data_IF_894838654636
#
_entry.id   IF_894838654636
#
_cell.length_a   1.000
_cell.length_b   1.000
_cell.length_c   1.000
_cell.angle_alpha   90.00
_cell.angle_beta   90.00
_cell.angle_gamma   90.00
#
_symmetry.space_group_name_H-M   'P 1'
#
loop_
_entity.id
_entity.type
_entity.pdbx_description
1 polymer ?
#
# COMPACT_ATOMS: atom_id res chain seq x y z
N UNK A 1 -33.47 -64.81 -32.48
CA UNK A 1 -33.01 -65.01 -30.88
C UNK A 1 -31.95 -64.44 -30.62
N UNK A 2 -32.18 -63.55 -29.69
CA UNK A 2 -31.09 -62.68 -29.07
C UNK A 2 -31.05 -63.35 -27.77
N UNK A 3 -29.41 -63.18 -27.34
CA UNK A 3 -29.44 -63.76 -25.97
C UNK A 3 -29.00 -62.36 -24.76
N UNK A 4 -29.85 -62.22 -24.17
CA UNK A 4 -29.09 -60.86 -22.82
C UNK A 4 -27.96 -60.80 -22.84
N UNK A 5 -27.34 -59.20 -22.56
CA UNK A 5 -26.17 -59.19 -21.95
C UNK A 5 -26.43 -58.15 -20.49
N UNK A 6 -25.98 -59.01 -19.44
CA UNK A 6 -26.37 -58.54 -18.04
C UNK A 6 -25.13 -57.55 -17.66
N UNK A 7 -25.52 -56.88 -17.34
CA UNK A 7 -24.55 -55.29 -16.82
C UNK A 7 -24.69 -55.71 -15.72
N UNK A 8 -23.44 -55.68 -14.93
CA UNK A 8 -23.35 -56.01 -13.94
C UNK A 8 -21.43 -54.60 -13.92
N UNK A 9 -21.92 -54.49 -12.79
CA UNK A 9 -21.56 -52.58 -12.22
C UNK A 9 -19.77 -52.84 -11.88
N UNK A 10 -19.13 -52.28 -12.44
CA UNK A 10 -17.95 -51.55 -12.03
C UNK A 10 -17.81 -50.24 -11.34
N UNK A 11 -18.19 -50.16 -10.19
CA UNK A 11 -18.03 -48.34 -9.65
C UNK A 11 -16.56 -47.79 -9.63
N UNK A 12 -16.20 -47.14 -10.36
CA UNK A 12 -14.93 -46.63 -11.03
C UNK A 12 -14.90 -45.45 -9.16
N UNK A 13 -14.35 -45.69 -8.23
CA UNK A 13 -13.83 -44.73 -7.74
C UNK A 13 -13.47 -43.51 -8.32
N UNK A 14 -14.52 -42.58 -7.61
CA UNK A 14 -13.83 -41.12 -8.39
C UNK A 14 -12.75 -40.21 -7.65
N UNK A 15 -11.92 -40.19 -7.91
CA UNK A 15 -10.60 -39.78 -6.78
C UNK A 15 -11.58 -38.44 -6.77
N UNK A 16 -11.75 -37.57 -5.34
CA UNK A 16 -11.58 -36.97 -5.00
C UNK A 16 -11.21 -35.52 -5.63
N UNK A 17 -11.71 -35.19 -6.50
CA UNK A 17 -11.45 -33.57 -6.54
C UNK A 17 -11.35 -32.33 -5.84
N UNK A 18 -9.80 -32.27 -5.36
CA UNK A 18 -10.03 -30.88 -4.88
C UNK A 18 -10.94 -29.81 -4.99
N UNK A 19 -11.85 -29.75 -4.38
CA UNK A 19 -12.44 -28.64 -4.35
C UNK A 19 -11.37 -27.09 -3.47
N UNK A 20 -11.55 -26.60 -5.49
CA UNK A 20 -11.10 -25.02 -5.14
C UNK A 20 -11.82 -24.27 -3.79
N UNK A 21 -10.91 -24.22 -2.76
CA UNK A 21 -11.43 -23.46 -2.08
C UNK A 21 -11.31 -21.92 -2.08
N UNK A 22 -11.96 -21.37 -2.41
CA UNK A 22 -12.69 -19.70 -3.34
C UNK A 22 -12.48 -18.62 -1.99
N UNK A 23 -12.26 -19.44 -0.31
CA UNK A 23 -12.36 -18.35 0.94
C UNK A 23 -11.18 -18.65 1.18
N UNK A 24 -9.70 -18.68 0.98
CA UNK A 24 -8.57 -18.49 2.16
C UNK A 24 -7.27 -17.25 1.15
N UNK A 25 -6.80 -17.26 1.76
CA UNK A 25 -5.58 -16.15 1.94
C UNK A 25 -4.55 -16.85 0.62
N UNK A 26 -4.33 -16.02 -0.19
CA UNK A 26 -2.96 -16.29 -0.80
C UNK A 26 -1.66 -16.72 -0.46
N UNK A 27 -1.18 -18.26 -0.21
CA UNK A 27 0.04 -18.56 0.28
C UNK A 27 1.25 -17.78 0.39
N UNK A 28 1.53 -16.91 -0.56
CA UNK A 28 2.81 -16.09 -0.98
C UNK A 28 2.38 -14.25 0.16
N UNK A 29 1.22 -14.54 0.12
CA UNK A 29 0.48 -13.29 1.51
C UNK A 29 0.90 -13.66 2.58
N UNK A 30 0.30 -15.00 2.80
CA UNK A 30 0.42 -15.44 4.13
C UNK A 30 1.95 -15.35 5.20
N UNK A 31 2.70 -16.15 3.64
CA UNK A 31 4.25 -15.80 4.30
C UNK A 31 4.82 -14.82 4.43
N UNK A 32 4.13 -13.60 3.18
CA UNK A 32 5.02 -12.15 3.71
C UNK A 32 4.35 -11.63 4.54
N UNK A 33 3.26 -11.99 5.29
CA UNK A 33 1.91 -11.04 6.63
C UNK A 33 3.13 -11.86 7.46
N UNK A 34 3.85 -13.17 7.77
CA UNK A 34 4.71 -13.77 8.71
C UNK A 34 5.94 -13.17 8.90
N UNK A 35 6.28 -12.45 8.10
CA UNK A 35 7.84 -11.93 7.99
C UNK A 35 8.57 -12.71 7.55
N UNK A 36 8.63 -13.73 6.48
CA UNK A 36 9.22 -14.42 6.21
C UNK A 36 10.28 -13.98 5.06
N UNK A 37 9.53 -13.62 3.96
CA UNK A 37 10.10 -12.81 2.92
C UNK A 37 9.19 -11.68 2.26
N UNK A 38 9.11 -11.33 0.98
CA UNK A 38 8.23 -10.51 0.45
C UNK A 38 7.32 -11.19 -0.45
N UNK A 39 6.42 -10.95 -0.93
CA UNK A 39 5.56 -11.89 -1.81
C UNK A 39 5.78 -11.97 -3.11
N UNK A 40 7.12 -11.53 -3.79
CA UNK A 40 7.49 -11.79 -4.92
C UNK A 40 8.96 -13.18 -4.57
N UNK A 41 9.43 -12.88 -3.19
CA UNK A 41 10.29 -14.09 -3.00
C UNK A 41 9.51 -14.89 -2.35
N UNK A 42 8.49 -15.28 -1.39
CA UNK A 42 7.33 -16.16 -1.64
C UNK A 42 7.21 -16.64 -2.74
N UNK A 43 6.48 -15.70 -3.86
CA UNK A 43 6.54 -16.89 -4.72
C UNK A 43 7.19 -17.56 -5.55
N UNK A 44 8.71 -17.19 -5.68
CA UNK A 44 9.96 -18.02 -6.10
C UNK A 44 9.90 -18.78 -4.84
N UNK A 45 9.94 -18.94 -4.18
CA UNK A 45 10.00 -20.08 -2.84
C UNK A 45 9.13 -21.13 -2.90
N UNK A 46 7.96 -20.81 -3.40
CA UNK A 46 6.96 -21.94 -4.11
C UNK A 46 7.07 -22.69 -5.32
N UNK A 47 7.46 -21.56 -6.33
CA UNK A 47 8.01 -22.25 -7.80
C UNK A 47 9.38 -23.43 -7.28
N UNK A 48 10.08 -22.62 -6.49
CA UNK A 48 11.19 -24.00 -6.42
C UNK A 48 11.22 -24.90 -5.10
N UNK A 49 9.76 -25.13 -5.36
CA UNK A 49 9.37 -26.16 -4.41
C UNK A 49 9.82 -26.15 -2.47
N UNK A 50 9.97 -25.48 -2.34
CA UNK A 50 10.49 -24.86 -0.67
C UNK A 50 9.59 -25.20 -0.28
N UNK A 51 8.21 -24.90 -0.15
CA UNK A 51 6.89 -24.40 0.51
C UNK A 51 6.17 -24.97 0.71
N UNK A 52 5.27 -26.50 2.25
CA UNK A 52 4.73 -27.27 2.22
C UNK A 52 3.53 -26.72 2.80
N UNK A 53 2.48 -27.16 2.58
CA UNK A 53 0.79 -26.47 3.29
C UNK A 53 1.08 -28.30 3.87
N UNK A 54 0.34 -28.32 4.92
CA UNK A 54 -0.33 -29.66 5.70
C UNK A 54 0.82 -30.58 5.29
N UNK A 55 2.58 -30.95 4.80
CA UNK A 55 3.32 -31.88 4.86
C UNK A 55 3.15 -31.72 3.35
N UNK A 56 2.75 -31.51 2.21
CA UNK A 56 2.69 -31.29 0.73
C UNK A 56 3.26 -30.31 0.01
N UNK A 57 4.45 -30.55 -0.41
CA UNK A 57 4.91 -29.59 -1.17
C UNK A 57 4.21 -29.01 -2.10
N UNK A 58 4.05 -27.50 -2.24
CA UNK A 58 3.35 -26.33 -3.19
C UNK A 58 4.30 -25.81 -4.28
N UNK A 59 4.75 -26.26 -5.66
CA UNK A 59 5.26 -25.65 -6.59
C UNK A 59 4.69 -24.83 -7.58
N UNK A 60 3.16 -24.54 -7.40
CA UNK A 60 2.37 -23.68 -8.03
C UNK A 60 1.91 -22.76 -7.57
N UNK A 61 1.70 -21.27 -8.02
CA UNK A 61 1.27 -20.21 -7.44
C UNK A 61 -0.40 -20.12 -7.97
N UNK A 62 -0.74 -19.20 -6.84
CA UNK A 62 -2.21 -19.18 -6.40
C UNK A 62 -2.98 -20.33 -5.62
N UNK A 63 -2.13 -21.20 -4.87
CA UNK A 63 -2.30 -21.93 -3.90
C UNK A 63 -3.08 -20.63 -2.82
N UNK A 64 -4.06 -21.17 -2.44
CA UNK A 64 -5.16 -20.30 -1.04
C UNK A 64 -4.89 -21.39 0.21
N UNK A 65 -4.77 -20.56 1.37
CA UNK A 65 -4.56 -21.50 2.43
C UNK A 65 -5.31 -20.72 3.64
N UNK A 66 -5.84 -20.98 4.39
CA UNK A 66 -6.38 -20.63 5.68
C UNK A 66 -5.11 -20.43 6.56
N UNK A 67 -4.74 -19.30 7.07
CA UNK A 67 -3.36 -19.52 8.21
C UNK A 67 -4.26 -19.57 9.82
N UNK A 68 -5.27 -20.18 10.05
CA UNK A 68 -6.16 -20.70 11.14
C UNK A 68 -5.48 -22.03 11.37
N UNK A 69 -5.66 -22.58 9.94
CA UNK A 69 -5.72 -24.10 10.49
C UNK A 69 -4.70 -24.96 9.21
N UNK A 70 -3.86 -24.46 8.40
CA UNK A 70 -3.14 -24.50 7.35
C UNK A 70 -2.06 -24.56 8.30
N UNK A 71 -1.29 -25.46 8.06
CA UNK A 71 0.58 -25.51 8.63
C UNK A 71 1.32 -25.45 7.42
N UNK A 72 1.93 -24.51 7.42
CA UNK A 72 2.52 -23.60 6.41
C UNK A 72 4.21 -24.05 6.85
N UNK A 73 5.26 -24.51 5.83
CA UNK A 73 6.54 -24.48 6.59
C UNK A 73 7.42 -24.20 4.92
N UNK A 74 8.31 -23.42 5.29
CA UNK A 74 9.14 -22.49 4.01
C UNK A 74 10.61 -23.87 4.84
N UNK A 75 11.71 -24.36 3.72
CA UNK A 75 12.39 -24.89 4.13
C UNK A 75 12.58 -26.00 5.42
N UNK A 76 11.38 -26.38 5.24
CA UNK A 76 10.42 -27.31 6.62
C UNK A 76 10.63 -26.68 8.03
N UNK A 77 10.89 -25.19 7.92
CA UNK A 77 10.36 -24.23 9.17
C UNK A 77 9.23 -23.67 9.60
N UNK A 78 8.93 -23.80 10.19
CA UNK A 78 6.95 -23.75 10.19
C UNK A 78 7.26 -22.22 10.41
N UNK A 79 6.20 -21.63 9.08
CA UNK A 79 5.65 -20.48 9.20
C UNK A 79 4.55 -20.14 10.33
N UNK A 80 5.51 -19.01 11.56
CA UNK A 80 4.10 -18.53 12.58
C UNK A 80 3.66 -17.38 12.36
N UNK A 81 1.85 -17.94 11.98
CA UNK A 81 1.46 -16.52 11.73
C UNK A 81 1.09 -15.24 12.47
N UNK A 82 1.73 -15.11 13.82
CA UNK A 82 1.91 -14.20 14.92
C UNK A 82 2.68 -12.89 15.41
N UNK A 83 3.47 -12.59 13.93
CA UNK A 83 4.07 -11.54 13.81
C UNK A 83 2.86 -10.07 14.29
N UNK A 84 3.36 -9.54 15.70
CA UNK A 84 3.30 -8.57 15.98
C UNK A 84 3.10 -7.11 15.20
N UNK A 85 2.01 -7.04 15.12
CA UNK A 85 1.33 -5.91 14.17
C UNK A 85 2.30 -4.40 14.36
N UNK A 86 3.15 -3.89 13.99
CA UNK A 86 3.59 -2.98 13.58
C UNK A 86 3.12 -1.43 12.80
N UNK A 87 3.21 0.08 13.44
CA UNK A 87 2.42 0.63 13.02
C UNK A 87 3.63 2.13 13.10
N UNK A 88 4.50 2.30 12.12
CA UNK A 88 5.55 3.70 12.28
C UNK A 88 5.17 4.80 11.00
N UNK A 89 5.71 5.96 12.18
CA UNK A 89 5.66 6.87 11.44
C UNK A 89 6.94 7.38 11.14
N UNK A 90 7.75 7.49 10.11
CA UNK A 90 9.07 7.94 9.76
C UNK A 90 8.80 9.44 9.16
N UNK A 91 9.73 10.36 9.54
CA UNK A 91 9.96 11.74 8.73
C UNK A 91 11.51 11.10 7.91
N UNK A 92 10.65 10.59 6.37
CA UNK A 92 11.83 10.46 5.28
C UNK A 92 12.56 11.54 4.87
N UNK A 93 13.68 11.54 5.40
CA UNK A 93 14.92 12.49 4.97
C UNK A 93 15.03 12.84 2.92
N UNK A 94 15.45 13.80 2.47
CA UNK A 94 15.37 13.88 0.90
C UNK A 94 16.78 13.06 0.89
N UNK A 95 17.08 12.43 -0.16
CA UNK A 95 17.76 11.42 -0.70
C UNK A 95 17.90 10.20 -0.41
N UNK A 96 16.74 9.75 0.22
CA UNK A 96 16.27 7.82 0.10
C UNK A 96 15.21 7.78 -0.45
N UNK A 97 15.60 7.10 -1.02
CA UNK A 97 14.43 5.71 -2.42
C UNK A 97 13.67 5.12 -1.13
N UNK A 98 12.18 5.29 -1.33
CA UNK A 98 10.79 4.25 -0.98
C UNK A 98 10.83 3.38 -1.39
N UNK A 99 11.95 2.10 -0.76
CA UNK A 99 12.49 1.03 -1.34
C UNK A 99 12.93 0.45 -0.16
N UNK A 100 12.40 -0.98 0.12
CA UNK A 100 13.57 -1.63 1.09
C UNK A 100 14.95 -2.14 0.94
N UNK A 101 15.12 -2.36 -0.65
CA UNK A 101 15.96 -2.62 -1.43
C UNK A 101 16.25 -2.23 -2.77
N UNK A 102 17.33 -1.27 -2.91
CA UNK A 102 17.49 -0.57 -3.93
C UNK A 102 19.07 -1.23 -4.90
N UNK A 103 18.26 -1.86 -6.11
CA UNK A 103 19.01 -2.50 -7.35
C UNK A 103 20.56 -1.83 -7.48
N UNK A 104 20.26 -0.25 -7.22
CA UNK A 104 21.24 0.83 -7.92
C UNK A 104 22.30 1.11 -6.96
N UNK A 105 22.47 0.71 -5.38
CA UNK A 105 22.83 1.06 -4.23
C UNK A 105 22.78 2.48 -4.11
N UNK A 106 21.45 2.78 -4.04
CA UNK A 106 20.99 4.53 -3.54
C UNK A 106 20.64 4.58 -1.96
N UNK A 107 20.28 5.19 -1.42
CA UNK A 107 20.76 5.22 0.06
C UNK A 107 18.57 4.91 0.00
N UNK A 108 18.59 4.05 0.92
CA UNK A 108 16.77 3.40 0.93
C UNK A 108 16.17 3.11 2.20
N UNK A 109 15.16 2.73 2.55
CA UNK A 109 14.49 2.34 3.67
C UNK A 109 15.03 1.43 4.98
N UNK A 110 16.04 1.02 4.36
CA UNK A 110 16.68 -0.32 5.10
C UNK A 110 17.17 0.58 6.29
N UNK A 111 17.89 1.50 5.74
CA UNK A 111 18.11 2.48 7.19
C UNK A 111 17.70 2.50 8.31
N UNK A 112 16.04 2.87 8.46
CA UNK A 112 15.29 2.92 9.03
C UNK A 112 14.24 1.80 9.73
N UNK A 113 14.58 1.11 9.09
CA UNK A 113 13.51 -0.54 9.21
C UNK A 113 14.37 -1.63 10.11
N UNK A 114 15.64 -1.81 9.70
CA UNK A 114 16.60 -2.75 10.23
C UNK A 114 16.78 -2.83 12.18
N UNK A 115 16.16 -1.77 12.38
CA UNK A 115 16.13 -1.90 14.33
C UNK A 115 14.75 -2.65 14.89
N UNK A 116 13.85 -2.80 13.70
CA UNK A 116 13.01 -3.35 14.03
C UNK A 116 13.06 -5.22 13.49
N UNK A 117 12.80 -5.91 14.83
CA UNK A 117 12.54 -7.36 14.66
C UNK A 117 11.74 -7.77 13.35
N UNK A 118 10.66 -7.52 13.19
CA UNK A 118 9.75 -6.89 12.22
C UNK A 118 10.04 -6.61 10.79
N UNK A 119 9.79 -7.25 9.74
CA UNK A 119 9.85 -6.46 8.49
C UNK A 119 8.64 -5.83 8.14
N UNK A 120 9.24 -4.82 8.25
CA UNK A 120 8.44 -3.57 7.85
C UNK A 120 8.47 -3.39 6.44
N UNK A 121 7.30 -2.60 5.74
CA UNK A 121 7.01 -1.92 4.36
C UNK A 121 6.86 -0.79 4.63
N UNK A 122 7.29 0.22 3.69
CA UNK A 122 6.41 1.05 3.05
C UNK A 122 5.00 1.41 2.54
N UNK A 123 4.07 2.37 3.35
CA UNK A 123 3.00 2.56 2.53
C UNK A 123 2.85 3.57 2.03
N UNK A 124 2.50 3.49 0.47
CA UNK A 124 3.08 3.93 -0.70
C UNK A 124 3.91 4.65 -0.81
N UNK A 125 4.42 5.57 -1.24
CA UNK A 125 5.87 6.08 -2.20
C UNK A 125 6.02 8.44 -1.56
N UNK A 126 7.16 8.05 -1.23
CA UNK A 126 7.82 9.58 -1.51
C UNK A 126 9.29 9.75 -2.39
N UNK A 127 8.91 10.45 -3.37
CA UNK A 127 10.12 10.76 -4.03
C UNK A 127 11.93 10.51 -3.34
N UNK A 128 12.98 10.40 -3.96
CA UNK A 128 14.08 10.69 -3.35
C UNK A 128 14.33 12.05 -2.69
N UNK A 129 13.29 13.35 -3.56
CA UNK A 129 13.69 14.32 -3.58
C UNK A 129 12.28 15.07 -2.54
N UNK A 130 11.81 14.54 -2.18
CA UNK A 130 10.70 14.22 -1.20
C UNK A 130 10.65 13.77 -0.02
N UNK A 131 10.72 14.85 1.20
CA UNK A 131 10.25 14.43 2.44
C UNK A 131 9.56 14.69 3.01
N UNK A 132 9.29 14.24 4.65
CA UNK A 132 8.03 14.33 5.39
C UNK A 132 7.70 12.53 5.76
N UNK A 133 6.34 12.84 5.96
CA UNK A 133 5.47 11.83 6.60
C UNK A 133 5.35 10.43 6.08
N UNK A 134 6.32 9.66 5.89
CA UNK A 134 5.86 8.32 5.27
C UNK A 134 5.70 6.84 6.29
N UNK A 135 4.38 6.18 6.45
CA UNK A 135 4.37 5.05 6.91
C UNK A 135 4.96 3.84 6.86
N UNK A 136 5.47 3.15 7.78
CA UNK A 136 6.12 1.57 7.49
C UNK A 136 5.17 0.58 8.38
N UNK A 137 5.18 -0.28 7.67
CA UNK A 137 3.97 -1.35 8.87
C UNK A 137 4.54 -2.98 8.37
N UNK A 138 4.02 -3.72 9.19
CA UNK A 138 3.79 -5.16 8.30
C UNK A 138 2.05 -5.75 8.14
N UNK A 139 1.37 -4.49 8.36
CA UNK A 139 0.05 -4.97 8.09
C UNK A 139 -0.19 -4.69 6.45
N UNK A 140 -0.48 -5.36 5.81
CA UNK A 140 -0.39 -5.17 4.41
C UNK A 140 -2.08 -5.33 4.30
N UNK A 141 -2.73 -5.43 4.68
CA UNK A 141 -4.30 -5.23 4.49
C UNK A 141 -4.51 -3.50 4.97
N UNK A 142 -3.95 -3.16 5.93
CA UNK A 142 -4.14 -1.94 6.45
C UNK A 142 -3.57 -0.79 5.41
N UNK A 143 -2.04 -1.51 4.84
CA UNK A 143 -1.27 -0.59 3.98
C UNK A 143 -2.26 -0.78 2.19
N UNK A 144 -2.82 -1.60 2.03
CA UNK A 144 -3.74 -1.78 1.01
C UNK A 144 -4.62 -0.32 0.78
N UNK A 145 -5.43 -0.76 1.88
CA UNK A 145 -6.42 0.50 1.78
C UNK A 145 -5.96 1.81 1.67
N UNK A 146 -4.90 2.12 2.93
CA UNK A 146 -4.30 3.84 2.58
C UNK A 146 -3.78 3.76 1.47
N UNK A 147 -2.82 3.03 1.12
CA UNK A 147 -2.39 3.43 -0.49
C UNK A 147 -3.67 3.49 -1.58
N UNK A 148 -4.03 2.82 -1.92
CA UNK A 148 -5.00 2.62 -2.95
C UNK A 148 -5.85 3.79 -3.39
N UNK A 149 -5.75 4.29 -4.26
CA UNK A 149 -6.55 5.62 -4.54
C UNK A 149 -8.08 5.81 -4.59
N UNK A 150 -9.02 4.53 -4.60
CA UNK A 150 -10.30 4.26 -4.48
C UNK A 150 -11.05 4.72 -3.58
N UNK A 151 -10.03 4.64 -1.98
CA UNK A 151 -10.41 5.02 -0.87
C UNK A 151 -10.36 6.62 -0.36
N UNK A 152 -9.76 7.36 -1.46
CA UNK A 152 -9.49 8.83 -0.77
C UNK A 152 -8.98 9.41 -0.07
N UNK A 153 -7.76 8.81 0.34
CA UNK A 153 -7.10 8.76 1.44
C UNK A 153 -6.34 9.78 0.72
N UNK A 154 -6.07 11.64 1.76
CA UNK A 154 -5.95 12.72 1.34
C UNK A 154 -4.41 12.82 1.95
N UNK A 155 -3.70 13.36 1.27
CA UNK A 155 -2.14 13.88 1.84
C UNK A 155 -2.09 15.16 1.76
N UNK A 156 -1.24 15.67 2.18
CA UNK A 156 -1.00 17.19 2.30
C UNK A 156 0.48 17.20 2.15
N UNK A 157 0.52 18.30 1.65
CA UNK A 157 2.07 18.75 1.07
C UNK A 157 2.43 20.12 1.39
N UNK A 158 3.95 20.71 1.97
CA UNK A 158 3.91 22.35 1.88
C UNK A 158 5.06 21.96 0.63
N UNK A 159 4.61 22.83 -0.21
CA UNK A 159 5.44 23.27 -1.33
C UNK A 159 6.22 24.88 -1.26
N UNK A 160 7.89 24.34 -0.90
CA UNK A 160 8.48 25.70 -1.14
C UNK A 160 8.15 25.76 -3.33
N UNK A 161 8.30 26.89 -3.73
CA UNK A 161 8.22 27.31 -5.14
C UNK A 161 8.60 27.96 -5.50
N UNK A 162 9.38 28.82 -7.03
CA UNK A 162 9.46 29.38 -7.53
C UNK A 162 8.53 30.15 -8.32
N UNK A 163 8.82 32.06 -7.81
CA UNK A 163 7.93 32.86 -8.16
C UNK A 163 6.64 33.52 -7.02
N UNK A 164 6.25 34.27 -7.23
CA UNK A 164 5.20 34.70 -6.39
C UNK A 164 3.97 34.23 -6.99
N UNK A 165 3.50 33.33 -5.64
CA UNK A 165 2.24 32.39 -6.09
C UNK A 165 0.97 33.89 -5.67
N UNK A 166 0.13 34.02 -6.29
CA UNK A 166 -1.04 35.03 -6.46
C UNK A 166 -2.52 34.54 -6.27
N UNK A 167 -3.74 34.87 -6.06
CA UNK A 167 -4.79 33.69 -5.74
C UNK A 167 -5.10 33.71 -6.94
N UNK A 168 -5.37 33.70 -7.93
CA UNK A 168 -5.30 33.37 -9.58
C UNK A 168 -4.93 32.25 -9.87
N UNK A 169 -3.45 31.64 -9.08
CA UNK A 169 -2.64 30.55 -9.18
C UNK A 169 -3.42 29.52 -8.64
N UNK A 170 -3.57 29.92 -7.23
CA UNK A 170 -4.43 29.47 -6.38
C UNK A 170 -5.73 28.76 -6.81
N UNK A 171 -6.58 29.63 -7.49
CA UNK A 171 -7.48 29.48 -8.24
C UNK A 171 -7.59 28.09 -9.28
N UNK A 172 -6.80 28.22 -9.86
CA UNK A 172 -6.19 27.58 -11.48
C UNK A 172 -6.22 25.67 -10.74
N UNK A 173 -5.26 25.78 -9.69
CA UNK A 173 -5.02 24.68 -8.92
C UNK A 173 -6.32 23.73 -8.56
N UNK A 174 -7.08 24.58 -7.88
CA UNK A 174 -8.50 24.16 -7.02
C UNK A 174 -9.46 24.04 -8.54
N UNK A 175 -9.56 25.14 -9.37
CA UNK A 175 -10.36 24.80 -10.81
C UNK A 175 -9.93 23.53 -11.93
N UNK A 176 -8.47 22.89 -11.72
CA UNK A 176 -7.40 21.94 -11.54
C UNK A 176 -6.91 22.09 -13.16
N UNK A 177 -5.95 21.82 -13.41
CA UNK A 177 -4.98 21.58 -14.42
C UNK A 177 -4.73 20.68 -15.25
N UNK A 178 -5.02 20.85 -16.35
CA UNK A 178 -4.57 19.54 -17.60
C UNK A 178 -2.81 19.30 -17.17
N UNK A 179 -2.60 17.61 -17.33
CA UNK A 179 -1.60 17.41 -17.58
C UNK A 179 -1.23 16.28 -18.25
N UNK A 180 -0.06 15.86 -18.50
CA UNK A 180 -0.24 14.39 -19.94
C UNK A 180 -0.78 12.94 -19.57
N UNK A 181 -1.29 12.72 -18.34
CA UNK A 181 -2.15 11.39 -17.60
C UNK A 181 -3.83 12.19 -17.13
N UNK A 182 -4.17 13.22 -17.76
CA UNK A 182 -5.09 13.71 -17.83
C UNK A 182 -5.27 14.90 -16.64
N UNK A 183 -6.30 15.48 -16.47
CA UNK A 183 -6.86 16.41 -15.49
C UNK A 183 -6.58 16.11 -14.25
N UNK A 184 -6.48 17.47 -13.31
CA UNK A 184 -6.59 17.11 -12.17
C UNK A 184 -6.46 18.03 -11.65
N UNK A 185 -7.52 18.29 -10.10
CA UNK A 185 -7.66 19.57 -9.24
C UNK A 185 -7.14 19.35 -7.74
N UNK A 186 -7.06 20.29 -7.21
CA UNK A 186 -5.99 20.02 -5.65
C UNK A 186 -7.91 19.79 -4.66
N UNK A 187 -7.57 19.46 -3.70
CA UNK A 187 -9.00 19.45 -2.73
C UNK A 187 -8.55 20.58 -1.91
N UNK A 188 -7.33 21.49 -1.64
CA UNK A 188 -7.12 22.55 -0.81
C UNK A 188 -6.20 22.92 -1.62
N UNK A 189 -6.44 23.93 -1.56
CA UNK A 189 -4.51 25.15 -1.47
C UNK A 189 -4.67 26.16 -0.93
N UNK A 190 -3.76 26.45 0.35
CA UNK A 190 -3.45 27.58 0.98
C UNK A 190 -1.84 28.10 0.52
N UNK A 191 -1.60 29.07 -0.14
CA UNK A 191 -1.04 30.24 0.25
C UNK A 191 -0.48 30.96 1.56
N UNK A 192 0.60 29.73 1.72
CA UNK A 192 1.12 30.50 3.47
C UNK A 192 2.37 31.66 3.28
N UNK A 193 3.16 31.60 2.35
CA UNK A 193 4.18 32.92 2.30
C UNK A 193 4.32 33.02 0.62
N UNK A 194 4.66 34.14 0.53
CA UNK A 194 4.63 34.45 -0.81
C UNK A 194 5.83 36.08 -0.94
N UNK A 195 7.23 35.79 -0.87
CA UNK A 195 8.26 36.83 -0.91
C UNK A 195 9.15 36.48 -1.81
N UNK A 196 9.58 37.57 -2.23
CA UNK A 196 11.59 37.70 -2.53
C UNK A 196 11.44 36.42 -3.69
N UNK A 197 10.50 36.59 -4.52
CA UNK A 197 10.40 35.61 -5.87
C UNK A 197 10.70 34.22 -5.60
N UNK A 198 9.92 33.72 -4.41
CA UNK A 198 9.61 32.37 -3.71
C UNK A 198 8.38 32.20 -3.03
N UNK A 199 7.50 31.34 -3.15
CA UNK A 199 6.08 31.06 -2.44
C UNK A 199 6.19 29.74 -1.63
N UNK A 200 5.69 29.61 -0.36
CA UNK A 200 5.14 28.88 0.44
C UNK A 200 3.74 28.06 0.37
N UNK A 201 3.56 26.99 -0.79
CA UNK A 201 2.15 26.60 -0.91
C UNK A 201 1.35 25.37 0.35
N UNK A 202 0.63 24.87 1.10
CA UNK A 202 0.23 24.20 1.08
C UNK A 202 -1.51 23.19 -0.05
N UNK A 203 -0.79 22.50 -0.17
CA UNK A 203 -1.76 21.70 -0.91
C UNK A 203 -2.04 20.03 -0.55
N UNK A 204 -3.31 20.18 -0.86
CA UNK A 204 -3.68 18.80 -0.23
C UNK A 204 -4.47 18.27 -1.51
N UNK A 205 -4.11 16.92 -1.51
CA UNK A 205 -4.41 15.84 -3.02
C UNK A 205 -5.30 14.28 -2.35
N UNK A 206 -5.96 14.18 -2.78
CA UNK A 206 -6.33 12.44 -2.90
C UNK A 206 -5.92 11.62 -3.84
N UNK A 207 -5.20 12.20 -4.56
CA UNK A 207 -4.20 11.32 -5.91
C UNK A 207 -2.90 11.06 -5.48
N UNK A 208 -2.53 9.89 -6.26
CA UNK A 208 -1.57 9.16 -5.50
C UNK A 208 -0.66 9.27 -7.33
N UNK A 209 -0.71 10.31 -8.33
CA UNK A 209 -0.12 9.87 -9.92
C UNK A 209 1.13 10.15 -9.34
N UNK A 210 2.30 9.90 -10.17
CA UNK A 210 3.27 9.87 -10.15
C UNK A 210 3.92 11.47 -9.95
N UNK A 211 4.72 11.67 -9.12
CA UNK A 211 5.06 13.48 -8.95
C UNK A 211 3.92 14.45 -9.19
N UNK A 212 2.76 14.14 -8.57
CA UNK A 212 1.38 15.09 -8.94
C UNK A 212 1.89 16.62 -8.61
N UNK A 213 2.25 16.35 -7.22
CA UNK A 213 2.20 18.06 -6.58
C UNK A 213 3.29 18.50 -7.43
N UNK A 214 4.58 18.08 -8.12
CA UNK A 214 5.44 19.17 -8.94
C UNK A 214 4.70 19.46 -10.14
N UNK A 215 4.13 18.12 -10.67
CA UNK A 215 3.64 18.74 -12.32
C UNK A 215 2.61 19.86 -12.03
N UNK A 216 1.45 19.63 -10.58
CA UNK A 216 0.70 20.46 -10.92
C UNK A 216 1.29 21.71 -10.75
N UNK A 217 2.57 22.08 -9.93
CA UNK A 217 2.46 23.54 -9.77
C UNK A 217 3.26 23.73 -10.78
N UNK A 218 4.07 22.93 -11.94
CA UNK A 218 4.38 23.46 -13.00
C UNK A 218 4.10 23.91 -13.93
N UNK A 219 3.23 23.55 -13.74
CA UNK A 219 1.99 23.41 -14.75
C UNK A 219 1.48 25.06 -14.70
N UNK A 220 1.53 25.20 -13.51
CA UNK A 220 0.80 26.68 -13.32
C UNK A 220 2.07 27.87 -13.15
N UNK A 221 3.48 27.37 -13.77
CA UNK A 221 4.96 28.32 -13.91
C UNK A 221 5.68 28.24 -12.41
N UNK A 222 5.13 27.81 -11.12
CA UNK A 222 5.86 27.82 -9.65
C UNK A 222 5.96 26.06 -9.82
N UNK A 223 7.95 25.64 -10.26
CA UNK A 223 8.67 24.49 -10.12
C UNK A 223 8.95 24.53 -8.65
N UNK A 224 8.59 23.09 -8.12
CA UNK A 224 8.93 22.97 -6.84
C UNK A 224 10.25 23.05 -6.31
N UNK A 225 11.15 23.45 -5.30
CA UNK A 225 12.69 23.20 -5.12
C UNK A 225 12.21 22.79 -4.10
N UNK A 226 11.69 22.43 -2.96
CA UNK A 226 11.07 21.76 -1.75
C UNK A 226 9.84 20.89 -1.55
N UNK A 227 10.19 19.87 -1.24
CA UNK A 227 8.44 19.42 -0.91
C UNK A 227 8.56 18.49 -0.04
N UNK A 228 7.77 18.34 1.27
CA UNK A 228 7.24 17.82 2.09
C UNK A 228 6.36 17.48 2.28
N UNK A 229 5.86 16.30 2.73
CA UNK A 229 4.22 15.19 2.97
C UNK A 229 4.30 15.84 4.44
N UNK A 230 3.07 16.61 4.54
CA UNK A 230 3.02 17.15 6.22
C UNK A 230 2.03 16.16 7.00
N UNK A 231 0.84 15.65 6.78
CA UNK A 231 -0.37 14.50 6.36
C UNK A 231 -0.38 13.61 5.65
N UNK A 232 -0.85 12.56 6.11
CA UNK A 232 -1.30 11.26 5.36
C UNK A 232 -2.63 10.83 6.02
N UNK A 233 -3.98 10.98 5.58
CA UNK A 233 -4.76 10.54 6.34
C UNK A 233 -4.91 11.28 7.45
N UNK A 234 -5.72 10.89 8.28
CA UNK A 234 -5.54 11.76 9.78
C UNK A 234 -4.31 11.66 10.38
N UNK A 235 -3.23 11.16 10.02
CA UNK A 235 -2.02 11.06 10.80
C UNK A 235 -0.86 12.22 10.35
N UNK A 236 -0.12 12.90 11.15
CA UNK A 236 -0.06 14.43 11.00
C UNK A 236 1.86 14.34 11.51
N UNK A 237 2.55 15.04 10.59
CA UNK A 237 4.21 14.67 10.93
C UNK A 237 4.47 15.15 12.26
N UNK A 238 3.78 16.44 12.60
CA UNK A 238 4.10 16.92 13.99
C UNK A 238 5.33 17.78 13.93
N UNK A 239 6.10 17.25 15.18
CA UNK A 239 7.46 17.85 15.30
C UNK A 239 8.48 16.70 15.14
N UNK A 240 8.02 15.44 14.46
CA UNK A 240 9.14 14.44 14.37
C UNK A 240 10.25 14.94 13.69
N UNK A 241 11.72 14.63 13.94
CA UNK A 241 12.84 15.42 13.21
C UNK A 241 12.69 14.28 11.94
N UNK A 242 13.75 14.68 11.12
CA UNK A 242 13.94 14.32 10.16
C UNK A 242 14.65 13.39 10.06
N UNK A 243 14.47 12.33 9.23
CA UNK A 243 15.37 10.71 9.99
C UNK A 243 15.10 10.14 11.06
N UNK A 244 14.04 10.73 11.67
CA UNK A 244 13.61 9.82 12.85
C UNK A 244 12.30 9.25 12.49
N UNK A 245 12.01 7.74 13.73
CA UNK A 245 11.10 7.42 13.29
C UNK A 245 10.50 7.19 14.84
N UNK A 246 8.65 7.12 15.00
CA UNK A 246 8.00 6.76 16.30
C UNK A 246 7.06 5.86 15.87
N UNK A 247 6.75 5.30 16.69
CA UNK A 247 5.06 4.46 16.60
C UNK A 247 4.08 5.15 16.62
N UNK A 248 2.92 4.82 15.75
CA UNK A 248 1.72 5.99 16.08
C UNK A 248 1.36 5.39 17.53
N UNK A 249 0.62 6.84 17.76
CA UNK A 249 -0.20 6.05 18.82
C UNK A 249 -1.76 5.50 19.13
N UNK A 250 -2.07 5.25 20.13
CA UNK A 250 -2.90 4.83 20.29
C UNK A 250 -4.27 5.15 19.46
N UNK A 251 -4.42 6.46 19.98
CA UNK A 251 -5.48 7.69 18.80
C UNK A 251 -5.26 7.45 17.50
N UNK A 252 -4.19 7.36 16.95
CA UNK A 252 -3.49 7.71 15.18
C UNK A 252 -3.80 6.38 14.89
N UNK A 253 -3.66 5.56 15.55
CA UNK A 253 -4.23 3.83 15.13
C UNK A 253 -5.31 3.43 14.80
N UNK A 254 -6.26 4.07 15.85
CA UNK A 254 -7.57 3.81 16.14
C UNK A 254 -8.23 4.89 15.24
N UNK A 255 -7.80 5.89 14.63
CA UNK A 255 -8.08 6.73 13.29
C UNK A 255 -7.95 5.98 11.76
N UNK A 256 -6.88 5.41 11.84
CA UNK A 256 -6.56 4.79 10.52
C UNK A 256 -7.45 3.54 10.41
N UNK A 257 -7.18 2.56 11.74
CA UNK A 257 -8.52 1.65 11.80
C UNK A 257 -10.27 1.62 10.94
N UNK A 258 -10.35 2.50 12.12
CA UNK A 258 -11.77 3.20 11.21
C UNK A 258 -12.26 3.20 9.83
N UNK A 259 -11.10 4.42 9.10
CA UNK A 259 -10.80 4.44 7.86
C UNK A 259 -10.92 3.26 7.41
N UNK A 260 -10.18 2.32 7.72
CA UNK A 260 -10.11 1.17 6.59
C UNK A 260 -10.89 0.19 6.84
N UNK A 261 -11.95 0.09 7.95
CA UNK A 261 -12.93 -0.23 8.39
C UNK A 261 -14.56 0.42 7.55
N UNK A 262 -14.34 1.33 7.55
CA UNK A 262 -15.54 2.20 6.02
C UNK A 262 -15.48 1.74 5.07
N UNK A 263 -13.93 2.25 4.79
CA UNK A 263 -13.39 1.73 3.09
C UNK A 263 -13.97 0.41 2.45
N UNK A 264 -13.78 -0.52 3.64
CA UNK A 264 -14.37 -2.00 3.45
C UNK A 264 -15.52 -1.81 3.64
N UNK A 265 -16.65 -1.72 3.98
CA UNK A 265 -17.96 -1.99 4.20
C UNK A 265 -18.10 -0.92 3.24
N UNK A 266 -17.93 -0.11 2.69
CA UNK A 266 -18.51 0.57 1.30
C UNK A 266 -18.01 -0.15 -0.32
N UNK A 267 -16.85 -0.78 0.05
CA UNK A 267 -16.57 -1.32 -1.11
C UNK A 267 -17.31 -2.84 -1.06
N UNK A 268 -17.90 -3.04 -0.51
CA UNK A 268 -18.59 -4.25 -0.35
C UNK A 268 -20.21 -4.06 -0.27
N UNK A 269 -20.91 -3.23 -0.34
CA UNK A 269 -22.01 -2.53 -0.68
C UNK A 269 -21.85 -1.72 -2.35
N UNK A 270 -21.75 -3.29 -2.90
CA UNK A 270 -22.23 -2.97 -4.37
C UNK A 270 -23.45 -2.22 -4.53
N UNK A 271 -24.02 -1.66 -5.77
CA UNK A 271 -24.70 -1.19 -6.21
C UNK A 271 -26.23 -2.04 -6.33
N UNK A 272 -26.52 -1.96 -5.45
CA UNK A 272 -28.25 -2.61 -5.05
C UNK A 272 -29.41 -2.08 -6.01
N UNK A 273 -29.30 -2.70 -6.81
CA UNK A 273 -30.60 -2.48 -7.71
C UNK A 273 -31.48 -1.49 -7.47
N UNK A 274 -31.31 -0.53 -8.08
CA UNK A 274 -32.27 0.72 -8.30
C UNK A 274 -32.92 0.53 -10.25
N UNK A 275 -33.68 -0.96 -10.48
CA UNK A 275 -34.87 -1.16 -11.05
C UNK A 275 -35.55 -2.03 -10.67
N UNK A 276 -36.75 -1.51 -9.95
CA UNK A 276 -38.31 -2.00 -10.79
C UNK A 276 -38.83 -1.53 -9.70
N UNK A 277 -39.62 -0.27 -10.89
CA UNK A 277 -40.84 -0.10 -10.82
C UNK A 277 -41.14 0.48 -12.58
#
# INVERSE_FOLDING_TARGET
VIPDWDASGATVSGGAGASLQADGERLQKVIAAAGVASRRVAENLIVEGRVTVNGEVVDALGRRVDPATDEIAVDGVPVQGDASRRYVLLNKPVGIVSSLQDERGRRDLSEFVDRYEERLFNVGRLDAETSGLLVLTNDGDLAHVLAHPSFGITKTYIAKVRGNVNPGTVQRLLDGVELEDGPIAADKVRLLESAKGESLVEITLHSGRNRIVRRMLEAVDHPVTDLVRRSFGPLHLGSLPVGKTRELSTVELGKLLRIAREARGSAQAGPDEESAD
#
